data_IF_850314039994
#
_entry.id   IF_850314039994
#
_cell.length_a   1.000
_cell.length_b   1.000
_cell.length_c   1.000
_cell.angle_alpha   90.00
_cell.angle_beta   90.00
_cell.angle_gamma   90.00
#
_symmetry.space_group_name_H-M   'P 1'
#
loop_
_entity.id
_entity.type
_entity.pdbx_description
1 polymer ?
#
# COMPACT_ATOMS: atom_id res chain seq x y z
N UNK A 1 6.65 10.37 -9.18
CA UNK A 1 6.03 8.98 -8.96
C UNK A 1 5.22 8.83 -8.34
N UNK A 2 4.01 8.11 -8.67
CA UNK A 2 3.36 7.37 -7.66
C UNK A 2 3.33 5.97 -7.45
N UNK A 3 3.41 5.85 -5.96
CA UNK A 3 3.72 4.36 -5.71
C UNK A 3 2.52 3.86 -4.60
N UNK A 4 1.92 2.64 -5.12
CA UNK A 4 1.11 2.07 -4.72
C UNK A 4 1.76 0.83 -3.97
N UNK A 5 1.54 0.71 -2.53
CA UNK A 5 1.71 -1.11 -1.96
C UNK A 5 0.61 -1.73 -2.05
N UNK A 6 0.63 -2.95 -2.04
CA UNK A 6 -0.83 -3.72 -1.67
C UNK A 6 0.03 -4.83 -0.32
N UNK A 7 -0.86 -4.70 0.57
CA UNK A 7 -0.51 -6.14 1.63
C UNK A 7 -1.38 -6.68 1.64
N UNK A 8 -1.01 -8.46 1.47
CA UNK A 8 -2.03 -9.47 2.15
C UNK A 8 -2.04 -9.65 3.50
N UNK A 9 -3.21 -9.71 3.94
CA UNK A 9 -3.39 -9.97 5.46
C UNK A 9 -4.21 -11.06 5.55
N UNK A 10 -4.64 -12.06 4.28
CA UNK A 10 -5.40 -13.19 4.35
C UNK A 10 -4.70 -13.99 5.14
N UNK A 11 -6.13 -14.82 5.58
CA UNK A 11 -5.54 -16.10 6.43
C UNK A 11 -4.32 -17.23 6.42
N UNK A 12 -3.78 -17.35 4.79
CA UNK A 12 -3.11 -18.10 4.41
C UNK A 12 -1.53 -17.71 4.88
N UNK A 13 -1.53 -16.42 4.81
CA UNK A 13 -0.40 -15.50 5.54
C UNK A 13 0.11 -15.75 6.96
N UNK A 14 -1.43 -15.78 8.00
CA UNK A 14 -1.03 -16.11 9.18
C UNK A 14 -0.19 -14.70 9.88
N UNK A 15 -0.28 -14.31 11.01
CA UNK A 15 0.38 -13.08 11.83
C UNK A 15 1.83 -13.31 11.48
N UNK A 16 2.27 -14.25 11.47
CA UNK A 16 4.17 -14.48 11.68
C UNK A 16 4.74 -13.38 10.51
N UNK A 17 3.97 -14.28 9.29
CA UNK A 17 4.40 -13.84 8.04
C UNK A 17 4.03 -12.24 7.56
N UNK A 18 3.07 -12.44 7.64
CA UNK A 18 2.19 -10.84 7.34
C UNK A 18 3.35 -9.64 8.88
N UNK A 19 3.88 -10.11 9.63
CA UNK A 19 5.19 -9.23 10.49
C UNK A 19 5.81 -9.17 9.56
N UNK A 20 6.60 -10.10 8.78
CA UNK A 20 7.68 -10.02 7.93
C UNK A 20 7.30 -9.22 6.70
N UNK A 21 5.82 -9.41 6.40
CA UNK A 21 5.57 -8.67 5.28
C UNK A 21 5.81 -7.16 5.48
N UNK A 22 5.00 -6.79 6.46
CA UNK A 22 5.48 -5.29 7.15
C UNK A 22 7.06 -4.65 7.21
N UNK A 23 7.68 -5.75 7.86
CA UNK A 23 9.27 -5.64 7.36
C UNK A 23 9.45 -5.14 6.15
N UNK A 24 9.58 -5.88 5.98
CA UNK A 24 10.09 -5.82 3.93
C UNK A 24 9.39 -4.58 3.56
N UNK A 25 8.07 -4.69 3.71
CA UNK A 25 7.18 -3.08 2.94
C UNK A 25 7.81 -2.03 3.89
N UNK A 26 8.24 -1.97 4.95
CA UNK A 26 8.85 -0.81 5.93
C UNK A 26 10.66 -0.65 5.31
N UNK A 27 11.13 -1.55 4.60
CA UNK A 27 12.24 -1.47 4.45
C UNK A 27 12.43 -0.86 2.80
N UNK A 28 11.37 -1.21 2.04
CA UNK A 28 11.28 -0.63 0.92
C UNK A 28 10.88 0.78 1.10
N UNK A 29 10.11 1.18 1.83
CA UNK A 29 9.99 2.43 2.04
C UNK A 29 11.37 3.31 2.95
N UNK A 30 11.49 2.87 3.55
CA UNK A 30 13.34 3.80 3.98
C UNK A 30 13.84 3.89 2.35
N UNK A 31 13.99 3.09 1.44
CA UNK A 31 14.19 3.79 0.01
C UNK A 31 13.42 4.68 -0.83
N UNK A 32 12.99 5.30 -0.51
CA UNK A 32 11.79 6.14 -1.46
C UNK A 32 11.88 6.95 -0.70
N UNK A 33 12.20 8.44 -1.28
CA UNK A 33 12.37 9.96 -1.38
C UNK A 33 10.88 9.94 -1.53
N UNK A 34 10.01 9.92 -0.29
CA UNK A 34 8.19 9.99 -0.38
C UNK A 34 8.27 11.85 0.29
N UNK A 35 7.40 12.50 -0.17
CA UNK A 35 7.27 14.17 -0.26
C UNK A 35 6.49 14.25 -0.90
N UNK A 36 5.72 16.01 -0.82
CA UNK A 36 4.56 16.32 -0.81
C UNK A 36 5.23 16.72 -2.70
N UNK A 37 6.46 17.16 -3.25
CA UNK A 37 6.74 17.48 -4.64
C UNK A 37 7.99 16.67 -4.49
N UNK A 38 8.14 15.48 -4.25
CA UNK A 38 9.01 13.72 -4.49
C UNK A 38 8.28 12.52 -4.97
N UNK A 39 7.88 11.69 -3.98
CA UNK A 39 7.08 9.87 -4.24
C UNK A 39 6.40 10.14 -3.73
N UNK A 40 4.94 10.40 -4.10
CA UNK A 40 3.36 10.19 -3.73
C UNK A 40 3.25 8.58 -3.24
N UNK A 41 3.13 8.04 -1.89
CA UNK A 41 3.01 6.78 -1.74
C UNK A 41 1.51 6.64 -1.23
N UNK A 42 1.01 4.99 -1.85
CA UNK A 42 -0.31 5.19 -1.32
C UNK A 42 -0.19 3.55 -0.46
N UNK A 43 -0.98 3.02 0.34
CA UNK A 43 -1.16 1.99 0.50
C UNK A 43 -2.01 1.52 1.17
N UNK A 44 -2.74 0.15 0.75
CA UNK A 44 -4.13 -0.60 1.00
C UNK A 44 -3.71 -1.84 1.62
N UNK A 45 -4.22 -2.71 2.28
CA UNK A 45 -4.22 -3.80 3.06
C UNK A 45 -5.35 -4.50 2.65
N UNK A 46 -5.69 -6.07 2.48
CA UNK A 46 -6.62 -6.58 2.20
C UNK A 46 -6.49 -8.01 2.91
N UNK A 47 -8.07 -8.99 3.09
CA UNK A 47 -8.33 -9.94 3.28
C UNK A 47 -9.37 -10.12 2.80
N UNK A 48 -10.45 -10.49 3.29
CA UNK A 48 -11.97 -10.74 3.02
C UNK A 48 -12.32 -9.12 2.36
N UNK A 49 -11.55 -7.96 3.07
CA UNK A 49 -11.99 -6.86 2.83
C UNK A 49 -10.92 -6.09 2.33
N UNK A 50 -11.00 -5.30 1.32
CA UNK A 50 -9.59 -4.22 1.09
C UNK A 50 -9.63 -2.99 2.00
N UNK A 51 -8.54 -2.37 2.75
CA UNK A 51 -8.92 -1.61 3.44
C UNK A 51 -7.74 -0.54 2.83
N UNK A 52 -7.83 1.05 2.76
CA UNK A 52 -7.20 2.16 2.45
C UNK A 52 -6.46 2.31 3.39
N UNK A 53 -4.86 2.00 4.01
CA UNK A 53 -4.40 2.94 5.17
C UNK A 53 -4.23 4.07 5.06
N UNK A 54 -3.53 4.63 3.66
CA UNK A 54 -2.95 5.84 3.24
C UNK A 54 -3.20 6.29 1.93
N UNK A 55 -3.50 7.75 1.25
CA UNK A 55 -3.85 7.60 0.27
C UNK A 55 -2.51 8.65 -0.37
N UNK A 56 -2.28 9.15 -1.81
CA UNK A 56 -0.96 9.54 -1.99
C UNK A 56 -1.16 11.07 -1.95
N UNK A 57 -1.99 11.89 -1.30
CA UNK A 57 -1.58 12.94 -0.85
C UNK A 57 -1.84 13.04 0.78
N UNK A 58 -1.64 12.06 1.30
CA UNK A 58 -1.49 11.82 2.76
C UNK A 58 0.14 11.75 3.43
N UNK A 59 0.37 11.50 4.35
CA UNK A 59 1.66 11.31 5.12
C UNK A 59 2.93 11.29 4.35
N UNK A 60 3.26 12.57 4.38
CA UNK A 60 4.33 12.64 2.91
C UNK A 60 5.88 12.82 3.58
N UNK A 61 5.71 11.95 4.91
CA UNK A 61 6.94 11.23 5.11
C UNK A 61 7.17 10.15 5.45
N UNK A 62 8.01 9.48 5.31
CA UNK A 62 8.49 8.21 5.06
C UNK A 62 8.44 7.47 6.56
N UNK A 63 8.59 7.78 7.73
CA UNK A 63 7.89 7.44 8.74
C UNK A 63 6.76 7.66 9.29
N UNK A 64 5.81 8.46 8.71
CA UNK A 64 4.67 8.34 8.74
C UNK A 64 3.77 6.91 8.06
N UNK A 65 4.24 6.72 6.42
CA UNK A 65 4.20 6.15 5.98
C UNK A 65 4.37 4.64 6.50
N UNK A 66 5.49 4.17 6.92
CA UNK A 66 6.19 3.16 8.09
C UNK A 66 5.65 3.11 9.17
N UNK A 67 4.74 3.72 9.75
CA UNK A 67 3.79 3.90 11.20
C UNK A 67 2.18 3.33 10.53
N UNK A 68 1.77 3.55 9.73
CA UNK A 68 0.76 2.92 9.66
C UNK A 68 1.01 1.85 8.90
N UNK A 69 1.69 1.29 8.31
CA UNK A 69 2.14 -0.15 7.76
C UNK A 69 2.20 -0.95 9.24
N UNK A 70 2.65 -0.07 10.38
CA UNK A 70 3.30 -0.90 11.49
C UNK A 70 1.74 -0.75 12.57
N UNK A 71 1.09 0.44 12.40
CA UNK A 71 -0.21 0.05 13.32
C UNK A 71 -1.34 -1.23 12.81
N UNK A 72 -1.57 -1.23 11.30
CA UNK A 72 -2.46 -1.90 10.78
C UNK A 72 -2.39 -3.70 11.45
N UNK A 73 -3.62 -3.64 11.79
CA UNK A 73 -4.02 -5.33 12.39
C UNK A 73 -4.12 -6.40 11.38
N UNK A 74 -3.27 -7.35 11.73
CA UNK A 74 -3.56 -8.36 10.96
C UNK A 74 -5.00 -9.20 11.77
N UNK A 75 -6.19 -9.38 10.60
CA UNK A 75 -7.38 -9.58 10.76
C UNK A 75 -7.50 -11.46 10.10
N UNK A 76 -6.49 -11.82 9.05
CA UNK A 76 -7.43 -12.80 8.94
C UNK A 76 -8.04 -12.82 7.42
N UNK A 77 -8.97 -13.82 7.06
CA UNK A 77 -9.71 -13.67 6.50
C UNK A 77 -9.57 -14.56 4.72
N UNK A 78 -10.22 -14.31 3.59
CA UNK A 78 -10.62 -14.94 2.42
C UNK A 78 -9.15 -14.19 1.85
N UNK A 79 -8.86 -14.46 0.75
CA UNK A 79 -7.74 -13.56 -0.14
C UNK A 79 -8.50 -12.96 -1.41
N UNK A 80 -8.77 -11.58 -1.44
CA UNK A 80 -9.84 -10.65 -2.35
C UNK A 80 -9.00 -10.25 -2.94
N UNK A 81 -7.49 -10.19 -3.75
CA UNK A 81 -7.38 -9.52 -4.38
C UNK A 81 -7.65 -8.82 -5.38
N UNK A 82 -8.64 -9.00 -5.75
CA UNK A 82 -9.49 -8.38 -7.38
C UNK A 82 -10.23 -7.21 -5.95
N UNK A 83 -10.28 -6.90 -5.14
CA UNK A 83 -11.31 -6.11 -3.79
C UNK A 83 -9.89 -4.89 -3.53
N UNK A 84 -8.42 -5.74 -3.69
CA UNK A 84 -7.01 -4.65 -3.22
C UNK A 84 -6.52 -3.87 -4.63
N UNK A 85 -7.09 -4.40 -5.87
CA UNK A 85 -7.15 -3.60 -6.64
C UNK A 85 -8.00 -2.67 -6.81
N UNK A 86 -9.37 -2.68 -6.84
CA UNK A 86 -10.33 -1.55 -6.72
C UNK A 86 -10.04 -0.77 -5.93
N UNK A 87 -9.28 -1.11 -4.63
CA UNK A 87 -9.63 -0.02 -3.30
C UNK A 87 -8.00 0.87 -3.95
N UNK A 88 -7.31 0.54 -4.75
CA UNK A 88 -5.85 0.95 -5.72
C UNK A 88 -6.05 2.08 -6.41
N UNK A 89 -7.34 1.79 -7.30
CA UNK A 89 -8.23 2.45 -7.95
C UNK A 89 -8.52 3.61 -7.52
N UNK A 90 -9.10 3.45 -6.52
CA UNK A 90 -9.41 4.47 -5.56
C UNK A 90 -8.02 5.36 -4.81
N UNK A 91 -7.47 5.10 -4.58
CA UNK A 91 -6.02 5.83 -4.47
C UNK A 91 -5.12 6.32 -5.09
N UNK A 92 -5.09 5.90 -6.96
CA UNK A 92 -4.65 6.06 -7.85
C UNK A 92 -5.88 6.76 -8.70
N UNK A 93 -6.54 7.98 -7.17
CA UNK A 93 -7.78 9.02 -8.20
C UNK A 93 -6.76 10.61 -7.90
N UNK A 94 -7.23 11.59 -8.77
CA UNK A 94 -6.77 12.71 -8.58
C UNK A 94 -6.97 13.27 -7.61
N UNK A 95 -8.44 13.26 -6.91
CA UNK A 95 -8.85 13.61 -6.11
C UNK A 95 -7.70 13.16 -4.33
N UNK A 96 -7.14 11.98 -4.91
CA UNK A 96 -6.54 11.26 -3.77
C UNK A 96 -4.93 11.67 -3.84
N UNK A 97 -4.55 12.38 -5.08
CA UNK A 97 -2.84 12.46 -5.21
C UNK A 97 -3.20 12.14 -6.25
N UNK A 98 -3.04 11.53 -7.17
CA UNK A 98 -2.79 11.47 -8.18
C UNK A 98 -1.97 12.25 -9.48
N UNK A 99 -0.74 12.26 -9.58
CA UNK A 99 -0.62 13.50 -10.52
C UNK A 99 -1.05 13.26 -11.84
N UNK A 100 -1.37 13.97 -12.74
CA UNK A 100 -1.43 13.81 -13.92
C UNK A 100 -0.55 13.21 -14.71
N UNK A 101 -0.73 12.73 -15.83
CA UNK A 101 0.08 12.17 -16.92
C UNK A 101 1.38 13.31 -17.69
N UNK A 102 0.75 14.34 -17.61
CA UNK A 102 1.18 15.62 -17.64
C UNK A 102 2.56 16.15 -17.49
N UNK A 103 2.34 15.77 -15.90
CA UNK A 103 3.35 15.88 -15.14
C UNK A 103 4.44 15.00 -15.09
N UNK A 104 4.24 14.10 -15.90
CA UNK A 104 5.72 13.06 -16.42
C UNK A 104 5.40 12.15 -14.56
N UNK A 105 4.75 11.94 -13.97
CA UNK A 105 4.74 10.74 -13.03
C UNK A 105 4.66 9.51 -13.24
N UNK A 106 5.68 8.84 -13.57
CA UNK A 106 5.57 7.20 -13.39
C UNK A 106 4.61 6.69 -12.30
N UNK A 107 3.81 5.60 -12.61
CA UNK A 107 3.06 5.04 -11.99
C UNK A 107 3.34 3.63 -11.40
N UNK A 108 3.32 2.97 -10.22
CA UNK A 108 3.75 1.76 -9.90
C UNK A 108 3.02 1.03 -9.18
N UNK A 109 2.43 0.14 -9.01
CA UNK A 109 2.09 -0.59 -7.37
C UNK A 109 2.96 -2.24 -7.96
N UNK A 110 3.55 -2.35 -6.09
CA UNK A 110 3.77 -3.77 -5.64
C UNK A 110 3.14 -4.27 -4.99
N UNK A 111 2.24 -5.62 -5.39
CA UNK A 111 1.64 -6.34 -4.62
C UNK A 111 2.39 -8.15 -4.11
N UNK A 112 2.04 -7.30 -2.76
CA UNK A 112 2.79 -8.41 -1.74
C UNK A 112 1.80 -9.86 -1.19
N UNK A 113 1.75 -11.03 -2.03
CA UNK A 113 0.98 -12.00 -1.42
C UNK A 113 1.88 -13.15 -1.44
N UNK A 114 1.33 -14.57 -0.77
CA UNK A 114 1.63 -15.84 -0.55
C UNK A 114 1.02 -16.79 -2.07
N UNK A 115 0.52 -15.96 -2.78
CA UNK A 115 -0.07 -16.18 -4.19
C UNK A 115 -1.15 -17.56 -4.04
N UNK A 116 -2.11 -17.62 -2.94
CA UNK A 116 -2.95 -18.09 -2.51
C UNK A 116 -4.25 -17.12 -3.37
N UNK A 117 -4.48 -17.39 -3.95
CA UNK A 117 -5.82 -16.54 -4.32
C UNK A 117 -7.27 -17.49 -4.66
#
# INVERSE_FOLDING_TARGET
MDLGFVLDASGSIGAADFQKQRIFVGQLLRQVNVGPNKTHVGIVKYSSNAQVLTYLNRDYTVEEKIRVVNTSVYNGGSTQTSAALQAMDRVFSLSNGLRKLEEGASRVIFVITDGAS
#
